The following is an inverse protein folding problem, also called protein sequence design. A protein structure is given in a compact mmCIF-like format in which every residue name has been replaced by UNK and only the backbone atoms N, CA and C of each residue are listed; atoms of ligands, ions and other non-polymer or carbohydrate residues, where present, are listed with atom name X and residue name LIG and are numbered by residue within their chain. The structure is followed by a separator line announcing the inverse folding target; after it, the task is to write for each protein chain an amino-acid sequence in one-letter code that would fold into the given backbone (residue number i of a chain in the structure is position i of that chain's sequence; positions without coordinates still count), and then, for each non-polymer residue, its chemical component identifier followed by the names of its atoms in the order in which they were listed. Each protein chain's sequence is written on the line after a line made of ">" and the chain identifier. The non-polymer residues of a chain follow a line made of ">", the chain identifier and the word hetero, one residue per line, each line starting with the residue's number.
data_IF_787724649157
#
_entry.id   IF_787724649157
#
_cell.length_a   1.000
_cell.length_b   1.000
_cell.length_c   1.000
_cell.angle_alpha   90.00
_cell.angle_beta   90.00
_cell.angle_gamma   90.00
#
_symmetry.space_group_name_H-M   'P 1'
#
loop_
_entity.id
_entity.type
_entity.pdbx_description
1 polymer ?
#
# COMPACT_ATOMS: atom_id res chain seq x y z
N UNK A 1 -3.49 14.59 -0.78
CA UNK A 1 -4.03 14.64 -2.63
C UNK A 1 -2.83 14.05 -3.42
N UNK A 2 -3.38 12.99 -3.89
CA UNK A 2 -2.54 11.73 -4.80
C UNK A 2 -2.94 12.31 -6.36
N UNK A 3 -2.55 12.67 -7.34
CA UNK A 3 -3.09 12.86 -8.70
C UNK A 3 -2.37 11.97 -9.88
N UNK A 4 -2.76 11.84 -10.86
CA UNK A 4 -2.38 11.27 -12.05
C UNK A 4 -2.84 12.29 -13.27
N UNK A 5 -2.11 12.95 -13.79
CA UNK A 5 -2.63 13.77 -15.05
C UNK A 5 -2.22 13.46 -16.47
N UNK A 6 -2.65 12.85 -17.13
CA UNK A 6 -2.41 12.09 -18.20
C UNK A 6 -1.32 11.87 -18.42
N UNK A 7 -0.71 10.47 -17.32
CA UNK A 7 0.11 9.73 -16.98
C UNK A 7 -0.08 8.61 -18.18
N UNK A 8 1.37 8.52 -19.07
CA UNK A 8 1.62 7.26 -19.14
C UNK A 8 2.76 6.67 -18.30
N UNK A 9 2.89 5.26 -18.15
CA UNK A 9 3.60 4.48 -17.26
C UNK A 9 4.05 3.09 -18.48
N UNK A 10 5.80 3.02 -18.38
CA UNK A 10 6.06 2.03 -18.73
C UNK A 10 7.05 1.38 -18.35
N UNK A 11 7.16 -0.09 -18.11
CA UNK A 11 7.81 -0.50 -17.90
C UNK A 11 8.90 -1.76 -18.94
N UNK A 12 10.31 -1.65 -19.09
CA UNK A 12 10.94 -1.79 -20.06
C UNK A 12 10.65 -1.19 -21.40
N UNK A 13 9.86 0.17 -21.80
CA UNK A 13 9.71 -0.04 -22.62
C UNK A 13 8.14 -0.62 -22.77
N UNK A 14 7.80 -1.70 -22.25
CA UNK A 14 6.78 -1.80 -22.55
C UNK A 14 5.51 -1.11 -21.98
N UNK A 15 4.36 -0.56 -22.49
CA UNK A 15 3.10 0.04 -22.12
C UNK A 15 2.53 -0.34 -20.93
N UNK A 16 2.41 -0.03 -20.05
CA UNK A 16 1.39 -0.65 -18.59
C UNK A 16 0.52 0.27 -19.00
N UNK A 17 0.12 1.45 -18.93
CA UNK A 17 -0.78 2.50 -18.25
C UNK A 17 -0.77 4.02 -19.17
N UNK A 18 -1.60 4.22 -20.04
CA UNK A 18 -2.09 4.97 -21.10
C UNK A 18 -3.35 6.14 -20.56
N UNK A 19 -2.79 7.33 -20.89
CA UNK A 19 -3.49 8.64 -20.22
C UNK A 19 -4.21 8.74 -19.21
N UNK A 20 -3.55 7.75 -18.21
CA UNK A 20 -4.14 7.69 -16.77
C UNK A 20 -4.89 9.21 -16.12
N UNK A 21 -5.66 9.34 -15.42
CA UNK A 21 -6.12 10.25 -15.03
C UNK A 21 -7.07 9.51 -13.90
N UNK A 22 -6.30 10.16 -12.28
CA UNK A 22 -6.69 9.94 -11.23
C UNK A 22 -6.30 10.37 -10.21
N UNK A 23 -7.63 10.66 -9.28
CA UNK A 23 -7.69 11.27 -7.85
C UNK A 23 -7.91 10.68 -6.45
N UNK A 24 -7.01 10.79 -5.93
CA UNK A 24 -7.18 10.20 -4.44
C UNK A 24 -7.11 10.93 -3.43
N UNK A 25 -7.99 11.47 -2.86
CA UNK A 25 -8.53 12.22 -1.73
C UNK A 25 -7.57 12.00 -0.01
N UNK A 26 -6.97 13.00 0.24
CA UNK A 26 -6.31 12.56 1.41
C UNK A 26 -7.32 11.80 2.70
N UNK A 27 -7.34 11.05 3.37
CA UNK A 27 -8.27 9.92 4.22
C UNK A 27 -8.61 8.84 3.52
N UNK A 28 -8.42 8.42 2.17
CA UNK A 28 -9.43 8.11 1.50
C UNK A 28 -8.76 6.79 1.30
N UNK A 29 -9.87 5.59 1.58
CA UNK A 29 -9.45 3.97 1.34
C UNK A 29 -9.41 3.97 -0.14
N UNK A 30 -8.94 3.23 -0.51
CA UNK A 30 -8.80 2.93 -2.39
C UNK A 30 -8.24 1.43 -2.66
N UNK A 31 -9.29 0.44 -3.24
CA UNK A 31 -8.78 -0.76 -3.69
C UNK A 31 -8.63 -0.35 -5.37
N UNK A 32 -6.98 -1.54 -5.66
CA UNK A 32 -6.59 -1.41 -6.61
C UNK A 32 -6.61 -2.56 -7.88
N UNK A 33 -7.86 -3.24 -8.07
CA UNK A 33 -8.13 -4.49 -8.26
C UNK A 33 -7.62 -5.09 -10.00
N UNK A 34 -6.89 -6.31 -10.02
CA UNK A 34 -6.92 -7.33 -11.47
C UNK A 34 -6.36 -7.98 -11.25
N UNK A 35 -6.38 -8.66 -12.58
CA UNK A 35 -5.74 -9.75 -12.17
C UNK A 35 -3.54 -9.54 -12.29
N UNK A 36 -3.06 -10.99 -11.72
CA UNK A 36 -1.89 -11.01 -11.94
C UNK A 36 -1.50 -10.65 -13.26
N UNK A 37 -0.06 -9.82 -12.69
CA UNK A 37 0.37 -9.08 -13.95
C UNK A 37 -0.44 -8.34 -14.59
N UNK A 38 -1.53 -7.79 -14.17
CA UNK A 38 -2.59 -6.35 -14.54
C UNK A 38 -1.60 -5.11 -14.83
N UNK A 39 -0.52 -5.02 -13.99
CA UNK A 39 0.42 -3.56 -13.50
C UNK A 39 -0.07 -3.16 -12.25
N UNK A 40 -0.57 -3.84 -11.13
CA UNK A 40 -0.88 -3.30 -9.97
C UNK A 40 0.31 -2.55 -9.05
N UNK A 41 1.74 -3.69 -8.82
CA UNK A 41 2.04 -3.19 -8.89
C UNK A 41 2.95 -2.21 -9.39
N UNK A 42 3.32 -1.94 -10.26
CA UNK A 42 3.74 -0.79 -11.39
C UNK A 42 2.85 0.70 -11.08
N UNK A 43 1.88 0.33 -11.04
CA UNK A 43 0.61 1.70 -10.40
C UNK A 43 1.69 1.96 -8.91
N UNK A 44 1.27 0.73 -8.17
CA UNK A 44 1.56 1.22 -6.68
C UNK A 44 3.08 1.59 -6.46
N UNK A 45 4.04 1.43 -7.43
CA UNK A 45 5.27 1.72 -6.92
C UNK A 45 5.50 3.30 -8.31
N UNK A 46 4.52 3.51 -8.96
CA UNK A 46 4.66 5.26 -9.07
C UNK A 46 4.19 6.25 -8.15
N UNK A 47 3.87 5.55 -7.45
CA UNK A 47 3.16 6.73 -6.03
C UNK A 47 4.58 6.43 -5.28
N UNK A 48 5.55 6.31 -5.35
CA UNK A 48 6.64 6.52 -3.84
C UNK A 48 7.91 7.03 -5.39
N UNK A 49 7.59 7.53 -6.64
CA UNK A 49 8.60 7.47 -7.66
C UNK A 49 9.58 5.96 -7.83
N UNK A 50 9.38 4.97 -7.66
CA UNK A 50 10.08 3.80 -8.42
C UNK A 50 10.23 3.81 -9.69
N UNK A 51 8.50 3.98 -10.21
CA UNK A 51 8.20 4.26 -12.19
C UNK A 51 7.77 5.79 -11.74
N UNK A 52 8.43 6.13 -12.83
CA UNK A 52 8.54 7.83 -13.21
C UNK A 52 7.48 7.46 -14.48
N UNK A 53 6.49 7.94 -14.68
CA UNK A 53 5.65 8.54 -16.04
C UNK A 53 6.65 8.93 -17.08
N UNK A 54 6.55 8.40 -18.52
CA UNK A 54 7.17 8.49 -19.63
C UNK A 54 6.83 10.08 -20.10
N UNK A 55 5.36 9.98 -19.73
CA UNK A 55 4.52 11.42 -20.44
C UNK A 55 3.54 11.47 -18.68
N UNK A 56 3.06 12.79 -19.28
CA UNK A 56 1.65 13.10 -18.20
C UNK A 56 2.74 13.77 -16.75
N UNK A 57 2.15 13.74 -15.79
CA UNK A 57 2.64 14.32 -14.69
C UNK A 57 1.84 13.15 -13.33
N UNK A 58 2.69 12.55 -11.83
CA UNK A 58 2.32 12.36 -11.01
C UNK A 58 2.72 12.88 -9.45
N UNK A 59 1.61 14.08 -9.44
CA UNK A 59 2.02 14.64 -7.94
C UNK A 59 0.86 13.92 -6.71
N UNK A 60 2.12 13.50 -5.49
CA UNK A 60 1.59 12.77 -4.26
C UNK A 60 2.65 13.49 -3.49
N UNK A 61 1.31 14.22 -2.69
CA UNK A 61 1.91 15.16 -1.50
C UNK A 61 2.49 16.30 -1.41
N UNK A 62 1.85 16.95 -2.58
CA UNK A 62 2.85 18.42 -3.23
C UNK A 62 4.19 17.93 -4.07
N UNK A 63 4.74 16.44 -4.40
CA UNK A 63 5.63 16.22 -4.68
C UNK A 63 5.50 16.06 -6.43
N UNK A 64 5.73 16.73 -7.21
CA UNK A 64 5.40 16.49 -8.76
C UNK A 64 6.87 15.76 -9.15
N UNK A 65 6.15 14.56 -9.96
CA UNK A 65 7.14 13.74 -10.68
C UNK A 65 8.13 14.96 -12.05
N UNK A 66 7.47 15.74 -12.24
CA UNK A 66 7.94 16.59 -13.31
C UNK A 66 9.12 16.94 -12.57
N UNK A 67 9.20 17.79 -11.66
CA UNK A 67 10.04 18.69 -10.85
C UNK A 67 10.96 17.87 -9.77
N UNK A 68 10.43 16.50 -9.46
CA UNK A 68 11.86 16.15 -8.55
C UNK A 68 12.42 16.11 -8.36
N UNK A 69 13.62 16.27 -8.15
CA UNK A 69 15.04 16.20 -8.13
C UNK A 69 14.87 14.38 -6.82
N UNK A 70 16.61 13.62 -7.44
CA UNK A 70 16.53 12.82 -6.78
C UNK A 70 16.41 12.77 -4.88
N UNK A 71 17.28 13.44 -4.91
CA UNK A 71 17.22 13.81 -2.93
C UNK A 71 15.96 13.55 -2.24
N UNK A 72 14.96 14.64 -3.30
CA UNK A 72 13.39 14.92 -2.60
C UNK A 72 12.46 13.15 -2.71
N UNK A 73 12.85 12.50 -3.62
CA UNK A 73 12.42 11.45 -3.59
C UNK A 73 12.65 10.33 -2.17
N UNK A 74 13.38 10.27 -1.60
CA UNK A 74 14.18 9.87 -0.51
C UNK A 74 13.04 10.81 0.57
N UNK A 75 12.45 12.17 0.61
CA UNK A 75 11.73 13.20 1.44
C UNK A 75 10.24 12.60 1.25
N UNK A 76 10.08 12.45 0.07
CA UNK A 76 8.54 11.80 -0.49
C UNK A 76 8.16 10.44 0.64
N UNK A 77 9.28 9.06 0.08
CA UNK A 77 9.29 8.09 0.75
C UNK A 77 9.42 8.32 2.13
N UNK A 78 9.69 8.93 2.70
CA UNK A 78 9.83 8.95 4.33
C UNK A 78 8.08 9.15 4.87
N UNK A 79 7.51 9.89 4.16
CA UNK A 79 5.71 10.19 4.62
C UNK A 79 5.28 9.27 3.91
N UNK A 80 5.65 7.94 3.53
CA UNK A 80 4.81 6.94 2.92
C UNK A 80 5.25 5.75 3.82
N UNK A 81 4.22 5.05 4.03
CA UNK A 81 4.34 3.72 4.31
C UNK A 81 4.23 2.70 3.16
N UNK A 82 4.93 1.82 3.22
CA UNK A 82 4.76 0.59 2.13
C UNK A 82 4.50 -0.65 2.85
N UNK A 83 3.95 -1.57 2.29
CA UNK A 83 3.74 -2.34 2.83
C UNK A 83 3.41 -3.36 1.29
N UNK A 84 5.00 -4.74 1.61
CA UNK A 84 4.90 -5.31 0.35
C UNK A 84 4.47 -6.75 0.41
N UNK A 85 4.41 -7.82 -0.34
CA UNK A 85 3.70 -9.03 -0.17
C UNK A 85 4.54 -9.58 0.38
N UNK A 86 5.91 -9.60 0.34
CA UNK A 86 7.01 -10.25 1.00
C UNK A 86 7.80 -10.09 1.83
N UNK A 87 7.07 -9.44 2.98
CA UNK A 87 7.09 -8.81 3.87
C UNK A 87 8.39 -8.08 4.26
N UNK A 88 9.91 -8.09 3.32
CA UNK A 88 10.34 -7.64 3.57
C UNK A 88 11.53 -7.13 4.93
N UNK A 89 11.11 -7.80 6.04
CA UNK A 89 11.70 -7.74 7.27
C UNK A 89 13.34 -8.06 7.03
N UNK A 90 13.68 -6.84 7.75
CA UNK A 90 15.53 -7.36 8.38
C UNK A 90 15.73 -8.54 9.32
N UNK A 91 15.82 -10.01 8.53
CA UNK A 91 16.07 -10.79 9.35
C UNK A 91 17.32 -11.28 10.76
N UNK A 92 18.26 -10.13 10.47
CA UNK A 92 19.48 -9.86 11.17
C UNK A 92 18.88 -9.23 12.92
N UNK A 93 17.70 -8.64 12.86
CA UNK A 93 17.47 -8.09 13.52
C UNK A 93 15.90 -7.97 14.10
N UNK A 94 16.07 -8.02 15.19
CA UNK A 94 14.17 -7.65 16.24
C UNK A 94 13.40 -7.11 15.54
N UNK A 95 12.37 -7.38 15.95
CA UNK A 95 10.64 -6.86 15.37
C UNK A 95 10.76 -5.26 16.15
N UNK A 96 11.74 -5.00 16.67
CA UNK A 96 11.89 -3.39 17.59
C UNK A 96 12.46 -2.68 16.95
N UNK A 97 14.05 -3.55 16.43
CA UNK A 97 14.62 -3.01 15.35
C UNK A 97 14.68 -3.08 14.06
N UNK A 98 13.78 -3.75 13.21
CA UNK A 98 12.68 -3.37 12.24
C UNK A 98 12.25 -1.84 12.38
N UNK A 99 11.59 -1.75 13.24
CA UNK A 99 10.58 0.04 13.43
C UNK A 99 11.65 0.78 13.51
N UNK A 100 12.61 0.74 14.57
CA UNK A 100 13.69 1.94 14.96
C UNK A 100 14.48 1.94 13.99
N UNK A 101 14.85 0.92 12.80
CA UNK A 101 15.53 1.25 12.05
C UNK A 101 15.23 2.41 10.83
N UNK A 102 13.44 2.28 11.27
CA UNK A 102 13.35 3.42 9.93
C UNK A 102 13.48 5.18 10.58
N UNK A 103 13.38 4.95 11.61
CA UNK A 103 12.69 5.94 12.45
C UNK A 103 14.13 6.74 12.50
N UNK A 104 15.13 5.94 13.20
CA UNK A 104 17.27 6.30 12.40
C UNK A 104 17.27 6.61 11.66
N UNK A 105 16.89 6.15 10.23
CA UNK A 105 17.34 6.53 9.16
C UNK A 105 16.16 7.75 8.27
N UNK A 106 15.38 7.77 9.32
CA UNK A 106 14.41 9.36 9.20
C UNK A 106 14.51 10.64 9.74
N UNK A 107 15.40 10.49 10.75
CA UNK A 107 16.09 11.22 11.33
C UNK A 107 15.25 11.90 12.64
N UNK A 108 14.41 10.65 12.87
CA UNK A 108 13.64 11.10 14.61
C UNK A 108 14.75 11.03 15.97
N UNK A 109 14.47 11.79 16.71
CA UNK A 109 15.37 11.99 17.74
C UNK A 109 15.52 10.78 18.73
N UNK A 110 16.72 10.12 19.14
CA UNK A 110 16.82 8.89 19.97
C UNK A 110 16.04 8.52 21.29
N UNK A 111 15.63 9.90 21.64
CA UNK A 111 14.56 9.72 23.07
C UNK A 111 13.26 9.82 22.72
N UNK A 112 12.64 9.09 21.46
CA UNK A 112 11.72 9.57 21.06
C UNK A 112 11.11 8.16 20.31
N UNK A 113 12.41 7.08 20.07
CA UNK A 113 12.45 5.78 19.03
C UNK A 113 11.16 4.78 19.65
N UNK A 114 11.98 4.53 21.05
CA UNK A 114 11.17 3.47 22.12
C UNK A 114 9.81 3.94 21.92
N UNK A 115 8.90 5.01 22.51
CA UNK A 115 8.09 5.32 22.83
C UNK A 115 7.33 4.89 21.25
N UNK A 116 7.88 5.17 20.52
CA UNK A 116 7.04 5.23 18.55
C UNK A 116 7.10 4.09 19.00
N UNK A 117 8.47 3.00 18.71
CA UNK A 117 8.07 1.78 18.04
C UNK A 117 6.90 0.77 19.33
N UNK A 118 6.95 1.00 20.36
CA UNK A 118 6.04 0.43 21.33
C UNK A 118 4.61 0.52 20.94
N UNK A 119 4.80 2.50 20.50
CA UNK A 119 3.03 2.52 20.04
C UNK A 119 2.70 1.93 18.65
N UNK A 120 3.77 1.93 17.89
CA UNK A 120 3.24 1.14 16.96
C UNK A 120 2.96 -0.21 16.62
N UNK A 121 3.62 -0.86 17.92
CA UNK A 121 3.75 -2.55 17.67
C UNK A 121 2.22 -2.55 18.78
N UNK A 122 2.06 -1.36 19.90
CA UNK A 122 0.47 -1.73 20.43
C UNK A 122 -0.53 -1.91 19.22
N UNK A 123 -0.36 -0.96 18.09
CA UNK A 123 -1.54 -0.60 17.02
C UNK A 123 -2.07 -1.83 16.17
N UNK A 124 -1.02 -2.86 16.83
CA UNK A 124 -1.31 -3.87 15.81
C UNK A 124 -1.01 -5.40 16.82
N UNK A 125 -1.62 -5.40 18.37
CA UNK A 125 -1.07 -6.36 18.81
C UNK A 125 0.18 -6.93 19.26
N UNK A 126 1.31 -6.37 19.16
CA UNK A 126 2.73 -7.31 18.89
C UNK A 126 3.31 -6.65 20.10
N UNK A 127 3.65 -5.69 21.04
CA UNK A 127 3.91 -5.24 21.90
C UNK A 127 4.82 -6.48 22.65
N UNK A 128 4.16 -7.60 23.01
CA UNK A 128 4.85 -8.76 23.67
C UNK A 128 6.06 -9.52 23.02
N UNK A 129 5.92 -9.14 21.09
CA UNK A 129 7.21 -9.92 20.74
C UNK A 129 8.05 -8.76 19.93
N UNK A 130 8.10 -7.33 20.47
CA UNK A 130 9.24 -6.24 20.41
C UNK A 130 10.94 -6.92 20.00
N UNK A 131 11.49 -8.31 21.06
CA UNK A 131 12.35 -8.76 21.11
C UNK A 131 12.59 -9.86 20.27
N UNK A 132 11.47 -10.53 19.33
CA UNK A 132 11.35 -11.99 18.42
C UNK A 132 11.92 -11.21 17.31
N UNK A 133 12.74 -12.48 16.83
CA UNK A 133 12.92 -12.55 15.75
C UNK A 133 12.16 -12.75 14.31
N UNK A 134 12.49 -11.91 13.53
CA UNK A 134 11.22 -11.74 12.17
C UNK A 134 10.80 -13.88 11.85
N UNK A 135 12.03 -14.32 12.05
CA UNK A 135 11.43 -16.03 11.96
C UNK A 135 11.05 -16.96 12.71
N UNK A 136 10.61 -16.22 14.00
CA UNK A 136 10.36 -17.12 14.89
C UNK A 136 8.49 -16.42 15.02
N UNK A 137 8.39 -15.81 13.78
CA UNK A 137 6.71 -14.95 13.95
C UNK A 137 6.12 -16.31 13.19
N UNK A 138 4.59 -16.31 13.34
CA UNK A 138 3.73 -16.60 12.03
C UNK A 138 3.35 -15.55 11.13
N UNK A 139 3.43 -16.32 9.86
CA UNK A 139 2.97 -15.52 8.51
C UNK A 139 2.42 -14.32 9.27
N UNK A 140 0.99 -14.03 9.50
CA UNK A 140 0.30 -13.03 9.59
C UNK A 140 0.79 -11.90 10.90
N UNK A 141 1.54 -12.45 11.93
CA UNK A 141 2.47 -11.58 13.01
C UNK A 141 3.14 -11.04 12.31
N UNK A 142 4.71 -11.84 11.10
CA UNK A 142 5.18 -10.89 9.73
C UNK A 142 4.88 -9.69 9.42
N UNK A 143 3.33 -9.82 8.92
CA UNK A 143 2.29 -9.17 8.40
C UNK A 143 1.79 -8.03 9.09
N UNK A 144 1.45 -7.82 10.49
CA UNK A 144 1.33 -7.42 11.45
C UNK A 144 2.54 -6.15 11.68
N UNK A 145 3.63 -6.93 11.95
CA UNK A 145 5.54 -6.05 11.86
C UNK A 145 5.05 -5.34 10.38
N UNK A 146 5.37 -5.40 9.58
CA UNK A 146 5.43 -4.99 8.28
C UNK A 146 4.68 -3.71 8.51
N UNK A 147 3.01 -4.01 8.90
CA UNK A 147 1.88 -2.69 9.27
C UNK A 147 2.74 -2.03 10.06
N UNK A 148 3.07 -2.08 11.44
CA UNK A 148 3.52 -1.24 11.96
C UNK A 148 5.21 -0.70 11.42
N UNK A 149 5.72 -1.06 11.42
CA UNK A 149 7.23 -0.39 10.26
C UNK A 149 6.33 0.49 9.34
N UNK A 150 5.89 -0.02 8.25
CA UNK A 150 4.61 1.27 7.73
C UNK A 150 4.28 2.36 8.34
N UNK A 151 4.11 2.40 9.49
CA UNK A 151 3.02 3.10 10.08
C UNK A 151 4.13 3.92 11.21
N UNK A 152 4.71 3.66 11.83
CA UNK A 152 5.88 4.01 12.99
C UNK A 152 6.51 5.76 12.80
N UNK A 153 6.39 5.87 10.92
CA UNK A 153 6.81 6.94 10.63
C UNK A 153 5.81 8.10 10.98
N UNK A 154 4.91 8.02 11.03
CA UNK A 154 3.17 8.60 10.96
C UNK A 154 2.99 9.37 9.66
N UNK A 155 3.07 7.74 8.43
CA UNK A 155 3.16 8.68 7.12
C UNK A 155 1.90 9.21 7.06
N UNK A 156 1.54 9.80 5.54
CA UNK A 156 0.24 10.44 5.21
C UNK A 156 -0.42 9.64 4.25
N UNK A 157 -0.07 8.08 3.80
CA UNK A 157 -0.26 7.27 3.09
C UNK A 157 -0.03 5.91 2.94
N UNK A 158 -0.74 4.71 4.11
CA UNK A 158 -0.02 3.45 3.65
C UNK A 158 -0.25 2.90 1.83
N UNK A 159 0.90 2.49 1.30
CA UNK A 159 0.98 2.12 0.25
C UNK A 159 0.92 0.61 0.18
N UNK A 160 -0.42 -0.39 -0.03
CA UNK A 160 -0.19 -1.96 0.24
C UNK A 160 -0.21 -2.58 -0.76
N UNK A 161 0.51 -3.12 -1.54
CA UNK A 161 0.70 -4.70 -2.41
C UNK A 161 0.50 -6.02 -2.24
N UNK A 162 -0.36 -6.37 -2.23
CA UNK A 162 -1.10 -7.83 -2.44
C UNK A 162 -0.52 -8.25 -0.76
N UNK A 163 -1.68 -7.15 0.06
CA UNK A 163 -1.37 -7.19 1.93
C UNK A 163 -1.69 -8.76 2.19
N UNK A 164 -2.36 -9.58 1.79
CA UNK A 164 -3.13 -10.80 2.35
C UNK A 164 -2.44 -12.06 1.64
N UNK A 165 -1.73 -11.70 0.21
CA UNK A 165 -1.63 -12.92 -1.11
C UNK A 165 -0.79 -14.09 -0.30
N UNK A 166 -0.24 -14.14 1.00
CA UNK A 166 0.80 -15.15 1.46
C UNK A 166 -0.25 -15.92 2.32
N UNK A 167 -1.35 -15.10 3.24
CA UNK A 167 -1.88 -15.31 4.37
C UNK A 167 -3.69 -16.28 4.19
N UNK A 168 -3.66 -16.84 5.41
CA UNK A 168 -4.98 -17.57 4.90
C UNK A 168 -6.17 -16.48 5.32
N UNK A 169 -7.61 -17.18 5.19
CA UNK A 169 -8.76 -16.11 4.37
C UNK A 169 -8.28 -15.37 6.13
N UNK A 170 -8.73 -16.31 7.32
CA UNK A 170 -8.91 -15.35 8.53
C UNK A 170 -7.89 -14.28 8.83
N UNK A 171 -7.10 -14.54 8.92
CA UNK A 171 -5.54 -13.69 9.05
C UNK A 171 -5.66 -12.42 8.03
N UNK A 172 -6.00 -13.01 6.72
CA UNK A 172 -6.06 -11.58 5.80
C UNK A 172 -7.42 -10.73 6.13
N UNK A 173 -8.46 -11.35 6.66
CA UNK A 173 -9.59 -9.73 7.29
C UNK A 173 -9.37 -9.19 8.56
N UNK A 174 -8.29 -9.89 9.61
CA UNK A 174 -7.54 -9.33 10.43
C UNK A 174 -6.78 -7.89 9.62
N UNK A 175 -5.87 -8.77 8.82
CA UNK A 175 -4.86 -7.80 8.34
C UNK A 175 -5.64 -6.18 7.48
N UNK A 176 -6.62 -6.59 7.09
CA UNK A 176 -7.46 -5.77 6.26
C UNK A 176 -8.28 -4.85 7.43
N UNK A 177 -8.43 -5.40 8.62
CA UNK A 177 -8.94 -4.12 9.73
C UNK A 177 -8.02 -3.59 10.28
N UNK A 178 -6.88 -4.14 10.27
CA UNK A 178 -6.00 -2.80 10.89
C UNK A 178 -5.29 -1.94 9.79
N UNK A 179 -5.34 -2.17 8.60
CA UNK A 179 -5.47 -1.03 7.62
C UNK A 179 -6.63 -0.60 7.30
N UNK A 180 -8.04 -0.36 7.73
CA UNK A 180 -8.93 0.15 7.61
C UNK A 180 -8.91 0.99 9.02
N UNK A 181 -8.87 0.31 10.57
CA UNK A 181 -8.49 1.35 11.55
C UNK A 181 -7.59 2.54 11.11
N UNK A 182 -6.14 1.94 10.61
CA UNK A 182 -5.37 3.01 10.40
C UNK A 182 -5.87 4.19 9.48
N UNK A 183 -6.33 4.08 8.29
CA UNK A 183 -7.96 4.72 7.43
C UNK A 183 -8.28 5.61 8.33
N UNK A 184 -8.69 4.98 9.52
CA UNK A 184 -10.09 5.92 9.82
C UNK A 184 -9.03 6.71 10.77
N UNK A 185 -8.08 6.71 11.19
CA UNK A 185 -6.95 8.15 12.05
C UNK A 185 -7.10 8.95 10.68
N UNK A 186 -7.49 8.77 9.47
CA UNK A 186 -7.41 9.78 8.09
C UNK A 186 -6.49 9.57 7.45
N UNK A 187 -5.39 8.31 7.91
CA UNK A 187 -4.47 8.09 6.72
C UNK A 187 -4.77 7.18 5.26
N UNK A 188 -4.61 8.05 4.60
CA UNK A 188 -4.66 7.57 2.79
C UNK A 188 -4.36 6.06 2.72
N UNK A 189 -5.28 5.03 2.15
CA UNK A 189 -4.54 3.32 2.44
C UNK A 189 -5.07 3.15 1.24
N UNK A 190 -4.29 2.91 0.24
CA UNK A 190 -4.55 2.25 -1.15
C UNK A 190 -3.84 0.80 -1.37
N UNK A 191 -4.69 -0.04 -1.76
CA UNK A 191 -4.33 -1.98 -1.72
C UNK A 191 -4.47 -2.28 -3.00
N UNK A 192 -3.19 -2.87 -3.33
CA UNK A 192 -3.69 -3.31 -4.56
C UNK A 192 -3.65 -4.83 -4.45
N UNK A 193 -5.00 -5.67 -4.50
CA UNK A 193 -5.11 -6.95 -4.67
C UNK A 193 -6.27 -7.73 -5.71
N UNK A 194 -5.54 -8.69 -6.00
CA UNK A 194 -6.75 -10.10 -7.11
C UNK A 194 -7.81 -10.50 -6.00
N UNK A 195 -7.81 -10.12 -5.00
CA UNK A 195 -8.77 -10.97 -3.58
C UNK A 195 -9.93 -10.28 -3.80
N UNK A 196 -10.56 -10.69 -4.81
CA UNK A 196 -12.39 -9.96 -4.74
C UNK A 196 -13.10 -10.11 -3.91
N UNK A 197 -13.22 -11.62 -3.04
CA UNK A 197 -14.20 -11.45 -1.92
C UNK A 197 -13.75 -10.47 -0.77
N UNK A 198 -12.17 -10.70 -0.46
CA UNK A 198 -12.11 -9.54 1.16
C UNK A 198 -12.51 -8.46 0.29
N UNK A 199 -12.14 -7.53 -0.89
CA UNK A 199 -12.69 -6.36 -1.15
C UNK A 199 -14.00 -6.58 -0.94
N UNK A 200 -15.20 -7.31 -1.68
CA UNK A 200 -16.69 -7.20 -1.74
C UNK A 200 -17.09 -7.42 0.01
N UNK A 201 -16.13 -8.13 0.84
CA UNK A 201 -16.95 -8.04 2.13
C UNK A 201 -16.73 -6.17 2.86
N UNK A 202 -15.44 -6.20 2.49
CA UNK A 202 -15.28 -4.81 2.73
C UNK A 202 -15.25 -3.17 1.54
N UNK A 203 -16.24 -3.36 1.78
CA UNK A 203 -16.39 -2.47 0.47
C UNK A 203 -15.73 -0.79 0.48
N UNK A 204 -15.69 -0.50 -0.22
CA UNK A 204 -14.97 0.84 -0.86
C UNK A 204 -14.56 0.83 -2.34
N UNK A 205 -13.92 2.68 -2.22
CA UNK A 205 -13.70 3.11 -3.88
C UNK A 205 -12.72 1.84 -4.25
N UNK A 206 -13.15 1.22 -5.68
CA UNK A 206 -12.60 0.18 -6.27
C UNK A 206 -12.10 0.55 -7.20
N UNK A 207 -11.13 0.32 -7.92
CA UNK A 207 -11.11 0.36 -9.65
C UNK A 207 -10.36 -0.76 -9.93
N UNK A 208 -10.77 -0.99 -10.91
CA UNK A 208 -10.48 -2.08 -12.05
C UNK A 208 -9.34 -2.10 -12.79
N UNK A 209 -8.18 -2.47 -13.32
CA UNK A 209 -7.51 -2.17 -14.03
C UNK A 209 -7.72 -2.94 -15.29
N UNK A 210 -8.08 -2.01 -16.86
CA UNK A 210 -8.67 -2.68 -17.94
C UNK A 210 -8.04 -1.45 -18.91
N UNK A 211 -7.77 -2.44 -20.22
CA UNK A 211 -7.29 -2.16 -21.71
C UNK A 211 -6.15 -0.73 -21.34
N UNK A 212 -5.29 -1.22 -20.23
CA UNK A 212 -4.21 0.40 -20.24
C UNK A 212 -4.64 1.15 -18.78
N UNK A 213 -5.62 1.04 -18.60
CA UNK A 213 -6.41 2.11 -17.14
C UNK A 213 -6.95 1.80 -16.54
N UNK A 214 -7.91 2.61 -15.64
CA UNK A 214 -8.93 2.25 -14.64
C UNK A 214 -9.86 2.75 -14.74
N UNK A 215 -10.82 1.63 -14.30
CA UNK A 215 -12.13 1.77 -14.68
C UNK A 215 -12.81 1.71 -12.75
N UNK A 216 -13.63 2.39 -12.45
CA UNK A 216 -14.49 2.28 -11.51
C UNK A 216 -15.44 1.40 -11.75
N UNK A 217 -15.16 -0.09 -10.58
CA UNK A 217 -15.98 -0.87 -10.79
C UNK A 217 -16.53 -1.37 -9.30
N UNK A 218 -17.51 -2.06 -9.25
CA UNK A 218 -18.09 -2.93 -8.19
C UNK A 218 -17.15 -4.11 -8.42
N UNK A 219 -17.91 -5.43 -6.78
CA UNK A 219 -17.48 -6.72 -7.45
C UNK A 219 -19.16 -7.30 -7.17
N UNK A 220 -18.99 -8.27 -8.02
CA UNK A 220 -19.90 -9.14 -8.58
C UNK A 220 -19.81 -10.58 -8.94
N UNK A 221 -20.67 -11.53 -8.30
CA UNK A 221 -20.78 -12.79 -8.78
C UNK A 221 -20.53 -13.26 -10.13
N UNK A 222 -19.17 -14.33 -10.48
CA UNK A 222 -19.29 -14.35 -11.37
C UNK A 222 -20.38 -15.40 -12.01
N UNK A 223 -20.28 -15.04 -13.38
CA UNK A 223 -21.53 -15.59 -14.13
C UNK A 223 -21.65 -17.69 -14.10
N UNK A 224 -20.40 -17.95 -13.47
CA UNK A 224 -20.19 -19.17 -13.83
C UNK A 224 -20.70 -19.80 -11.93
N UNK A 225 -20.89 -19.12 -11.23
CA UNK A 225 -21.26 -19.24 -10.34
C UNK A 225 -20.05 -19.58 -9.31
N UNK A 226 -18.67 -19.70 -9.78
CA UNK A 226 -17.84 -19.63 -9.25
C UNK A 226 -16.97 -18.40 -9.00
N UNK A 227 -17.07 -17.48 -7.51
CA UNK A 227 -16.38 -16.69 -7.07
C UNK A 227 -17.02 -15.37 -7.71
N UNK A 228 -15.84 -14.06 -7.52
CA UNK A 228 -16.21 -12.82 -7.81
C UNK A 228 -15.03 -12.22 -8.88
N UNK A 229 -16.03 -11.68 -9.34
CA UNK A 229 -15.07 -10.59 -10.44
C UNK A 229 -15.42 -9.19 -10.55
N UNK A 230 -14.66 -7.69 -10.80
CA UNK A 230 -14.89 -6.89 -10.87
C UNK A 230 -15.58 -6.84 -12.26
N UNK A 231 -16.54 -5.99 -11.70
CA UNK A 231 -17.41 -4.99 -12.86
C UNK A 231 -17.50 -3.72 -13.06
N UNK A 232 -17.46 -3.14 -14.01
CA UNK A 232 -17.20 -1.93 -14.32
C UNK A 232 -18.41 -0.62 -13.93
N UNK A 233 -18.66 -0.12 -13.30
CA UNK A 233 -19.43 0.53 -12.78
C UNK A 233 -20.12 1.73 -14.22
N UNK A 234 -21.58 1.71 -14.85
CA UNK A 234 -22.12 2.47 -15.44
C UNK A 234 -21.44 3.98 -15.78
N UNK A 235 -20.66 3.99 -16.63
CA UNK A 235 -20.85 5.95 -16.58
C UNK A 235 -21.72 6.52 -16.90
N UNK A 236 -22.45 7.51 -15.62
CA UNK A 236 -23.79 7.81 -16.03
C UNK A 236 -23.54 9.61 -16.91
#
# INVERSE_FOLDING_TARGET
>A
MIAFVNADLDIRKKPIFRNLNLSIQPGELLYIVGRSGSGKTTLLKSLYMEVMPVKGEIVVHGYSSRKIRKGKIAMLRRKLGIVFQDFRLLEDRSVYDNLAFVLKVTGTKHSLIEEKVMTALKEVGLEHAAKEMPQNLSGGEQQRVVIARALVGDPVAIIADEPTGNLDPDTSIEILEYLKKINAKGISVIIGTHDYELVRHHPSRTLMISDKNLVECTIEAAPTGSGWRPVAKATA
#
